data_IF_737383613021
#
_entry.id   IF_737383613021
#
_cell.length_a   1.000
_cell.length_b   1.000
_cell.length_c   1.000
_cell.angle_alpha   90.00
_cell.angle_beta   90.00
_cell.angle_gamma   90.00
#
_symmetry.space_group_name_H-M   'P 1'
#
loop_
_entity.id
_entity.type
_entity.pdbx_description
1 polymer ?
#
# COMPACT_ATOMS: atom_id res chain seq x y z
N UNK A 1 8.57 -25.84 44.41
CA UNK A 1 9.07 -26.50 43.58
C UNK A 1 8.14 -26.04 41.88
N UNK A 2 8.64 -25.11 40.72
CA UNK A 2 7.90 -25.41 39.53
C UNK A 2 7.83 -26.41 38.99
N UNK A 3 6.87 -27.12 38.45
CA UNK A 3 7.25 -28.12 37.65
C UNK A 3 7.08 -26.65 36.14
N UNK A 4 8.01 -27.35 35.50
CA UNK A 4 8.17 -27.04 34.03
C UNK A 4 8.21 -28.03 33.27
N UNK A 5 6.51 -28.35 32.85
CA UNK A 5 5.92 -28.84 32.12
C UNK A 5 6.89 -28.42 30.51
N UNK A 6 7.44 -29.98 30.30
CA UNK A 6 8.41 -29.92 28.95
C UNK A 6 7.47 -29.44 28.13
N UNK A 7 7.95 -28.45 27.06
CA UNK A 7 6.87 -28.11 25.65
C UNK A 7 7.24 -29.37 24.78
N UNK A 8 6.37 -29.95 24.49
CA UNK A 8 7.01 -30.89 23.32
C UNK A 8 8.12 -30.36 22.14
N UNK A 9 8.97 -30.59 22.34
CA UNK A 9 9.99 -30.73 21.35
C UNK A 9 9.30 -31.73 20.45
N UNK A 10 9.50 -31.19 19.23
CA UNK A 10 9.06 -31.79 17.63
C UNK A 10 7.54 -32.36 17.32
N UNK A 11 6.96 -30.66 16.73
CA UNK A 11 6.00 -30.60 15.92
C UNK A 11 7.12 -30.79 15.08
N UNK A 12 6.86 -31.87 13.92
CA UNK A 12 7.22 -32.11 12.44
C UNK A 12 7.29 -30.25 11.81
N UNK A 13 8.58 -30.37 11.83
CA UNK A 13 8.44 -28.87 11.15
C UNK A 13 8.44 -28.93 9.93
N UNK A 14 6.78 -28.30 9.41
CA UNK A 14 6.53 -28.11 8.29
C UNK A 14 7.25 -27.63 7.34
N UNK A 15 7.05 -27.81 5.91
CA UNK A 15 8.04 -27.36 4.96
C UNK A 15 7.37 -25.80 4.55
N UNK A 16 7.95 -24.99 4.31
CA UNK A 16 7.57 -23.54 3.75
C UNK A 16 6.71 -23.61 2.66
N UNK A 17 6.97 -24.44 1.69
CA UNK A 17 5.73 -24.85 0.95
C UNK A 17 4.00 -25.24 1.26
N UNK A 18 4.15 -25.95 2.50
CA UNK A 18 2.98 -26.35 3.32
C UNK A 18 2.40 -24.95 3.83
N UNK A 19 3.26 -23.69 4.25
CA UNK A 19 2.35 -23.11 4.79
C UNK A 19 2.35 -21.30 3.73
N UNK A 20 2.62 -22.11 2.78
CA UNK A 20 2.45 -21.42 1.40
C UNK A 20 0.78 -21.93 0.49
N UNK A 21 0.42 -23.19 0.78
CA UNK A 21 -0.28 -23.61 -0.12
C UNK A 21 -1.98 -22.82 0.17
N UNK A 22 -2.40 -22.86 -1.06
CA UNK A 22 -3.61 -21.93 -1.10
C UNK A 22 -4.76 -22.77 0.07
N UNK A 23 -4.83 -23.88 0.13
CA UNK A 23 -5.79 -24.76 0.47
C UNK A 23 -5.56 -24.40 2.02
N UNK A 24 -4.87 -23.95 2.91
CA UNK A 24 -4.70 -23.79 4.14
C UNK A 24 -4.85 -22.20 4.46
N UNK A 25 -4.71 -21.19 3.53
CA UNK A 25 -5.20 -20.12 3.19
C UNK A 25 -6.46 -19.79 3.79
N UNK A 26 -7.59 -20.61 2.96
CA UNK A 26 -9.28 -20.84 3.11
C UNK A 26 -9.71 -21.24 3.82
N UNK A 27 -8.72 -22.22 5.06
CA UNK A 27 -9.31 -22.80 6.03
C UNK A 27 -9.32 -21.79 6.95
N UNK A 28 -8.28 -21.30 6.99
CA UNK A 28 -7.48 -20.89 8.37
C UNK A 28 -8.32 -19.19 8.15
N UNK A 29 -8.80 -18.75 9.56
CA UNK A 29 -9.45 -17.73 9.61
C UNK A 29 -8.95 -16.46 9.09
N UNK A 30 -9.01 -15.08 8.32
CA UNK A 30 -8.48 -14.31 8.23
C UNK A 30 -7.67 -13.46 8.63
N UNK A 31 -8.15 -13.50 10.39
CA UNK A 31 -7.48 -12.63 10.81
C UNK A 31 -6.60 -13.06 12.14
N UNK A 32 -6.43 -15.19 12.07
CA UNK A 32 -5.05 -15.39 12.20
C UNK A 32 -4.22 -15.38 12.62
N UNK A 33 -3.58 -14.63 13.95
CA UNK A 33 -2.01 -14.30 14.03
C UNK A 33 -1.25 -15.35 13.12
N UNK A 34 -0.31 -15.09 12.19
CA UNK A 34 0.69 -15.68 11.52
C UNK A 34 1.87 -15.48 10.74
N UNK A 35 3.16 -15.46 11.36
CA UNK A 35 4.43 -15.21 11.08
C UNK A 35 4.11 -14.51 9.47
N UNK A 36 4.08 -15.52 8.62
CA UNK A 36 3.86 -14.88 7.62
C UNK A 36 2.90 -13.64 6.90
N UNK A 37 1.86 -13.91 7.91
CA UNK A 37 1.00 -12.75 7.43
C UNK A 37 1.39 -11.56 8.20
N UNK A 38 1.93 -11.84 9.34
CA UNK A 38 2.72 -10.37 9.37
C UNK A 38 3.78 -9.77 8.50
N UNK A 39 4.63 -10.94 7.68
CA UNK A 39 5.53 -10.31 6.83
C UNK A 39 4.70 -10.00 5.75
N UNK A 40 4.15 -10.12 5.36
CA UNK A 40 3.50 -9.73 4.21
C UNK A 40 2.56 -8.42 4.36
N UNK A 41 1.60 -8.46 5.18
CA UNK A 41 1.50 -6.82 5.51
C UNK A 41 2.33 -5.55 6.42
N UNK A 42 3.39 -5.97 6.16
CA UNK A 42 4.29 -5.27 7.00
C UNK A 42 5.04 -5.16 5.47
N UNK A 43 5.47 -5.81 4.46
CA UNK A 43 5.60 -5.52 3.09
C UNK A 43 5.01 -4.66 2.60
N UNK A 44 3.81 -5.11 2.62
CA UNK A 44 2.57 -4.34 1.94
C UNK A 44 2.29 -2.95 2.35
N UNK A 45 1.90 -2.84 3.35
CA UNK A 45 1.96 -1.65 3.89
C UNK A 45 3.41 -0.91 3.24
N UNK A 46 4.50 -0.89 3.46
CA UNK A 46 5.52 -0.28 2.54
C UNK A 46 6.05 0.09 1.18
N UNK A 47 5.15 -0.86 0.48
CA UNK A 47 4.95 -1.45 -0.53
C UNK A 47 3.70 -0.35 -1.05
N UNK A 48 2.65 0.00 -0.15
CA UNK A 48 1.37 0.71 -0.47
C UNK A 48 2.07 2.56 -0.23
N UNK A 49 3.14 3.06 0.91
CA UNK A 49 3.47 3.56 0.80
C UNK A 49 4.35 4.25 -0.46
N UNK A 50 4.71 3.59 -1.15
CA UNK A 50 5.82 3.82 -1.97
C UNK A 50 4.84 4.07 -3.56
N UNK A 51 3.68 2.79 -3.33
CA UNK A 51 2.99 3.34 -4.63
C UNK A 51 2.01 4.77 -5.16
N UNK A 52 1.97 5.21 -3.66
CA UNK A 52 0.95 6.70 -3.46
C UNK A 52 2.17 7.82 -4.17
N UNK A 53 3.63 7.61 -3.22
CA UNK A 53 5.06 8.20 -4.49
C UNK A 53 4.76 8.15 -6.05
N UNK A 54 4.49 6.37 -6.42
CA UNK A 54 4.50 6.35 -7.98
C UNK A 54 3.38 7.26 -8.67
N UNK A 55 2.41 6.77 -7.97
CA UNK A 55 0.94 7.84 -8.70
C UNK A 55 1.18 8.98 -7.89
N UNK A 56 1.80 9.27 -6.92
CA UNK A 56 1.22 10.80 -6.67
C UNK A 56 2.59 11.70 -8.08
N UNK A 57 3.50 11.69 -7.99
CA UNK A 57 4.34 11.95 -9.23
C UNK A 57 3.39 12.74 -10.48
N UNK A 58 3.27 11.92 -11.07
CA UNK A 58 2.45 12.09 -12.51
C UNK A 58 1.47 13.36 -12.05
N UNK A 59 0.71 12.53 -11.13
CA UNK A 59 -0.62 13.84 -10.45
C UNK A 59 0.35 15.36 -10.25
N UNK A 60 1.20 15.31 -9.39
CA UNK A 60 1.96 16.71 -9.01
C UNK A 60 2.49 17.18 -10.50
N UNK A 61 2.73 16.49 -11.36
CA UNK A 61 3.34 17.02 -12.78
C UNK A 61 2.29 17.59 -13.38
N UNK A 62 1.05 16.74 -13.45
CA UNK A 62 -0.37 17.51 -14.27
C UNK A 62 -1.06 18.86 -13.38
N UNK A 63 -0.53 18.60 -12.24
CA UNK A 63 -0.78 20.27 -11.42
C UNK A 63 0.32 20.86 -12.18
N UNK A 64 1.24 21.14 -11.67
CA UNK A 64 2.18 22.19 -12.60
C UNK A 64 1.80 22.26 -14.00
N UNK A 65 1.42 21.60 -14.91
CA UNK A 65 0.45 22.09 -16.12
C UNK A 65 -0.64 22.80 -15.89
N UNK A 66 -1.31 22.36 -15.26
CA UNK A 66 -2.78 23.03 -15.00
C UNK A 66 -2.39 24.33 -14.16
N UNK A 67 -1.80 24.76 -13.49
CA UNK A 67 -1.32 25.84 -12.83
C UNK A 67 -0.56 26.73 -13.59
N UNK A 68 0.35 25.83 -14.59
CA UNK A 68 0.72 26.78 -15.69
C UNK A 68 -0.05 27.83 -16.92
N UNK A 69 -0.87 27.02 -17.24
CA UNK A 69 -1.90 26.51 -18.22
C UNK A 69 -2.88 27.90 -17.80
N UNK A 70 -3.38 27.82 -16.22
CA UNK A 70 -4.42 28.53 -15.90
C UNK A 70 -3.80 30.04 -15.62
N UNK A 71 -2.41 30.09 -15.04
CA UNK A 71 -1.91 31.42 -14.60
C UNK A 71 -1.22 32.13 -16.14
N UNK A 72 -1.12 31.30 -17.12
CA UNK A 72 -0.01 31.93 -18.14
C UNK A 72 1.53 31.58 -18.01
N UNK A 73 1.37 31.27 -16.64
CA UNK A 73 3.13 31.34 -16.02
C UNK A 73 3.67 30.11 -16.34
N UNK A 74 4.88 29.58 -16.99
CA UNK A 74 5.41 28.52 -17.11
C UNK A 74 6.22 27.85 -15.32
N UNK A 75 6.24 29.20 -14.81
CA UNK A 75 7.16 28.68 -13.37
C UNK A 75 6.17 27.08 -12.71
N UNK A 76 4.70 27.12 -12.90
CA UNK A 76 4.44 25.80 -11.98
C UNK A 76 4.76 24.90 -12.63
N UNK A 77 5.10 24.37 -13.88
CA UNK A 77 5.73 23.28 -14.29
C UNK A 77 6.97 22.66 -14.72
N UNK A 78 7.58 24.01 -14.48
CA UNK A 78 9.05 24.09 -14.14
C UNK A 78 9.17 23.28 -12.80
N UNK A 79 8.83 24.04 -11.63
CA UNK A 79 8.76 23.39 -10.36
C UNK A 79 8.46 22.01 -10.54
N UNK A 80 7.42 21.60 -10.40
CA UNK A 80 6.40 20.57 -10.00
C UNK A 80 6.32 19.53 -10.95
N UNK A 81 6.69 19.71 -12.78
CA UNK A 81 7.44 18.48 -13.29
C UNK A 81 8.59 18.02 -12.79
N UNK A 82 9.60 18.36 -12.24
CA UNK A 82 10.95 17.58 -12.15
C UNK A 82 10.16 17.37 -10.88
N UNK A 83 9.73 17.77 -9.89
CA UNK A 83 9.48 17.40 -8.37
C UNK A 83 8.79 15.93 -8.52
N UNK A 84 7.58 16.08 -9.61
CA UNK A 84 6.69 15.27 -9.68
C UNK A 84 7.61 13.72 -10.21
N UNK A 85 8.74 13.99 -11.61
CA UNK A 85 9.74 13.07 -12.11
C UNK A 85 10.66 12.34 -10.71
N UNK A 86 10.76 13.18 -9.98
CA UNK A 86 11.85 12.72 -8.94
C UNK A 86 10.78 11.72 -7.98
N UNK A 87 9.83 11.87 -7.23
CA UNK A 87 9.15 11.48 -6.64
C UNK A 87 8.46 9.99 -7.08
N UNK A 88 8.20 9.75 -8.75
CA UNK A 88 8.20 8.56 -9.25
C UNK A 88 9.18 7.80 -9.65
N UNK A 89 10.44 8.10 -10.09
CA UNK A 89 11.84 7.54 -9.81
C UNK A 89 11.93 6.85 -8.34
N UNK A 90 11.98 8.10 -7.24
CA UNK A 90 12.46 7.33 -6.40
C UNK A 90 11.30 6.12 -5.62
N UNK A 91 10.11 6.92 -6.06
CA UNK A 91 8.83 5.76 -5.48
C UNK A 91 9.06 4.44 -5.85
N UNK A 92 9.45 4.37 -7.06
CA UNK A 92 9.59 3.08 -8.03
C UNK A 92 10.79 2.22 -7.74
N UNK A 93 12.13 3.19 -7.49
CA UNK A 93 13.38 2.05 -6.85
C UNK A 93 13.20 1.72 -5.32
N UNK A 94 12.55 2.52 -4.50
CA UNK A 94 12.24 2.08 -2.98
C UNK A 94 11.15 0.62 -3.48
N UNK A 95 10.18 1.12 -3.64
CA UNK A 95 9.13 -0.48 -4.13
C UNK A 95 9.92 -1.54 -4.57
N UNK A 96 10.44 -1.36 -5.92
CA UNK A 96 11.67 -2.27 -5.74
C UNK A 96 12.61 -2.92 -4.92
N UNK A 97 13.28 -1.70 -3.91
CA UNK A 97 13.91 -2.72 -2.86
C UNK A 97 13.19 -3.41 -1.95
N UNK A 98 11.93 -2.60 -1.38
CA UNK A 98 11.05 -2.96 -0.26
C UNK A 98 10.50 -4.43 -0.79
N UNK A 99 10.46 -4.65 -2.01
CA UNK A 99 9.73 -6.01 -2.40
C UNK A 99 10.90 -6.91 -2.74
N UNK A 100 12.06 -7.33 -2.59
CA UNK A 100 12.80 -7.99 -2.60
C UNK A 100 13.16 -8.21 -1.42
N UNK A 101 12.95 -7.95 -0.32
CA UNK A 101 13.57 -7.71 0.96
C UNK A 101 12.86 -8.22 1.93
N UNK A 102 12.99 -9.05 3.11
CA UNK A 102 12.19 -9.62 4.15
C UNK A 102 12.00 -7.66 5.10
N UNK A 103 10.78 -7.81 5.58
CA UNK A 103 10.53 -6.56 6.01
C UNK A 103 10.85 -6.49 7.86
N UNK A 104 11.67 -5.58 8.57
CA UNK A 104 11.95 -5.67 10.06
C UNK A 104 10.29 -5.81 10.41
N UNK A 105 10.25 -6.43 10.89
CA UNK A 105 8.61 -6.67 11.54
C UNK A 105 8.25 -5.80 13.20
N UNK A 106 9.77 -5.54 13.60
CA UNK A 106 9.60 -4.65 14.59
C UNK A 106 9.40 -3.39 15.07
N UNK A 107 9.06 -2.70 13.62
CA UNK A 107 8.62 -1.33 13.64
C UNK A 107 7.35 -1.63 12.86
N UNK A 108 6.57 -1.53 13.53
CA UNK A 108 4.83 -1.58 13.63
C UNK A 108 4.30 -0.36 12.88
N UNK A 109 4.06 -0.67 11.43
CA UNK A 109 3.65 0.76 10.84
C UNK A 109 1.96 0.39 10.85
N UNK A 110 1.09 0.89 11.37
CA UNK A 110 0.12 1.35 11.53
C UNK A 110 -0.33 1.79 10.37
N UNK A 111 -1.38 0.94 9.27
CA UNK A 111 -2.04 1.21 8.23
C UNK A 111 -3.45 2.01 8.77
N UNK A 112 -3.96 3.10 8.62
CA UNK A 112 -4.76 3.90 8.93
C UNK A 112 -5.57 4.06 7.67
N UNK A 113 -5.81 2.74 7.23
CA UNK A 113 -6.68 3.33 6.22
C UNK A 113 -7.55 2.36 5.43
N UNK A 114 -8.14 2.02 4.21
CA UNK A 114 -9.40 0.58 3.77
C UNK A 114 -7.92 -0.37 3.30
N UNK A 115 -7.99 -1.19 3.72
CA UNK A 115 -7.67 -2.17 3.35
C UNK A 115 -7.21 -3.30 2.32
N UNK A 116 -8.44 -2.30 1.33
CA UNK A 116 -8.39 -3.12 -0.13
C UNK A 116 -9.11 -2.17 -1.12
N UNK A 117 -9.01 -2.53 -2.09
CA UNK A 117 -9.82 -1.33 -3.38
C UNK A 117 -10.52 -0.82 -3.36
N UNK A 118 -12.00 -1.64 -2.71
CA UNK A 118 -13.36 -1.74 -3.09
C UNK A 118 -13.46 -0.25 -2.14
N UNK A 119 -12.83 -0.86 -0.61
CA UNK A 119 -13.00 0.39 0.52
C UNK A 119 -12.31 1.95 0.24
N UNK A 120 -10.97 1.65 -0.92
CA UNK A 120 -10.60 3.28 -1.02
C UNK A 120 -11.30 3.38 -2.18
N UNK A 121 -12.09 2.77 -2.98
CA UNK A 121 -12.68 3.67 -4.31
C UNK A 121 -13.90 3.99 -3.34
N UNK A 122 -14.71 3.47 -2.27
CA UNK A 122 -15.61 3.99 -1.72
C UNK A 122 -15.36 5.46 -0.70
N UNK A 123 -14.75 5.20 -0.39
CA UNK A 123 -13.76 6.63 0.49
C UNK A 123 -13.76 7.67 -0.09
N UNK A 124 -12.60 7.29 -2.14
CA UNK A 124 -12.43 8.08 -2.56
C UNK A 124 -13.58 8.49 -3.45
N UNK A 125 -14.92 8.04 -3.79
CA UNK A 125 -16.55 8.27 -3.93
C UNK A 125 -17.06 9.06 -3.22
N UNK A 126 -17.21 8.83 -1.68
CA UNK A 126 -17.79 9.79 -0.96
C UNK A 126 -17.08 11.02 -0.80
N UNK A 127 -15.51 11.17 -0.31
CA UNK A 127 -15.24 12.32 -0.62
C UNK A 127 -15.09 13.29 -1.41
N UNK A 128 -14.67 12.83 -3.09
CA UNK A 128 -15.23 13.43 -4.09
C UNK A 128 -16.41 14.24 -4.13
N UNK A 129 -17.66 13.28 -3.52
CA UNK A 129 -18.80 13.37 -4.09
C UNK A 129 -19.43 14.65 -3.02
N UNK A 130 -18.86 14.62 -1.73
CA UNK A 130 -18.95 16.14 -0.64
C UNK A 130 -18.11 17.11 -1.50
N UNK A 131 -17.11 16.89 -1.99
CA UNK A 131 -16.08 17.99 -2.60
C UNK A 131 -17.09 18.47 -3.78
N UNK A 132 -17.72 17.68 -4.57
CA UNK A 132 -18.34 17.99 -6.04
C UNK A 132 -19.32 18.26 -5.65
N UNK A 133 -20.38 18.34 -4.30
CA UNK A 133 -21.38 19.05 -3.91
C UNK A 133 -21.43 20.49 -3.20
N UNK A 134 -19.93 20.51 -2.98
CA UNK A 134 -19.70 22.03 -2.41
C UNK A 134 -19.32 22.93 -3.69
N UNK A 135 -18.66 22.48 -4.55
CA UNK A 135 -18.70 23.13 -5.84
C UNK A 135 -19.68 23.88 -6.85
N UNK A 136 -20.68 22.44 -6.88
CA UNK A 136 -21.76 23.05 -7.51
C UNK A 136 -22.57 24.52 -7.30
N UNK A 137 -22.32 24.47 -5.52
CA UNK A 137 -22.51 25.99 -5.43
C UNK A 137 -21.70 27.27 -5.52
N UNK A 138 -20.02 26.31 -6.14
CA UNK A 138 -19.69 27.81 -6.64
C UNK A 138 -19.11 28.08 -7.76
N UNK A 139 -20.34 27.25 -8.97
CA UNK A 139 -20.14 27.20 -10.44
C UNK A 139 -21.26 28.41 -10.63
N UNK A 140 -22.39 29.37 -10.27
CA UNK A 140 -22.78 30.42 -11.06
C UNK A 140 -21.68 31.30 -10.90
N UNK A 141 -21.32 31.47 -9.79
CA UNK A 141 -20.31 32.36 -9.63
C UNK A 141 -18.82 32.12 -10.23
N UNK A 142 -18.30 31.32 -10.84
CA UNK A 142 -17.20 30.64 -11.25
C UNK A 142 -17.53 30.93 -12.76
N UNK A 143 -19.08 30.89 -13.41
CA UNK A 143 -19.50 31.23 -14.88
C UNK A 143 -19.61 32.62 -15.28
N UNK A 144 -19.75 33.18 -14.14
CA UNK A 144 -20.04 34.72 -14.41
C UNK A 144 -18.55 35.27 -14.15
N UNK A 145 -17.66 34.88 -13.78
CA UNK A 145 -16.31 34.97 -14.06
C UNK A 145 -15.42 34.59 -14.89
N UNK A 146 -15.99 33.44 -15.84
CA UNK A 146 -14.98 32.71 -16.85
C UNK A 146 -13.94 32.06 -16.40
N UNK A 147 -14.60 31.42 -14.76
CA UNK A 147 -13.39 30.76 -14.63
C UNK A 147 -14.04 29.08 -14.34
N UNK A 148 -14.91 28.62 -15.19
CA UNK A 148 -15.62 27.34 -14.74
C UNK A 148 -14.91 26.51 -15.10
N UNK A 149 -13.80 26.34 -16.34
CA UNK A 149 -12.39 25.70 -16.78
C UNK A 149 -11.82 25.21 -15.35
N UNK A 150 -11.28 26.29 -14.62
CA UNK A 150 -10.29 26.48 -13.97
C UNK A 150 -10.82 25.64 -12.87
N UNK A 151 -11.97 25.89 -12.17
CA UNK A 151 -12.84 25.14 -11.28
C UNK A 151 -13.09 23.51 -11.28
N UNK A 152 -13.43 23.09 -12.69
CA UNK A 152 -13.69 21.97 -12.90
C UNK A 152 -11.95 21.01 -12.67
N UNK A 153 -10.89 22.15 -13.60
CA UNK A 153 -9.71 20.98 -13.77
C UNK A 153 -9.48 21.12 -12.25
N UNK A 154 -9.08 22.29 -11.51
CA UNK A 154 -8.84 21.86 -9.46
C UNK A 154 -9.37 20.80 -9.40
N UNK A 155 -10.82 20.63 -9.43
CA UNK A 155 -11.76 19.37 -9.04
C UNK A 155 -11.07 17.99 -9.31
N UNK A 156 -10.83 17.95 -10.45
CA UNK A 156 -10.32 16.78 -11.33
C UNK A 156 -8.95 16.50 -10.76
N UNK A 157 -8.07 17.69 -10.26
CA UNK A 157 -6.77 17.22 -9.96
C UNK A 157 -7.05 16.87 -8.32
N UNK A 158 -7.90 17.20 -7.26
CA UNK A 158 -8.22 16.57 -6.40
C UNK A 158 -8.22 15.35 -6.04
N UNK A 159 -9.49 15.11 -7.18
CA UNK A 159 -10.12 13.61 -7.53
C UNK A 159 -8.05 12.84 -7.64
N UNK A 160 -7.97 13.23 -8.64
CA UNK A 160 -6.40 12.41 -9.01
C UNK A 160 -5.42 12.01 -7.78
N UNK A 161 -5.54 13.51 -6.90
CA UNK A 161 -4.62 13.25 -5.53
C UNK A 161 -5.51 12.13 -4.82
N UNK A 162 -6.43 12.19 -4.02
CA UNK A 162 -7.71 11.17 -3.74
C UNK A 162 -7.05 9.62 -3.56
N UNK A 163 -7.16 9.58 -5.31
CA UNK A 163 -6.85 8.20 -6.03
C UNK A 163 -5.80 7.81 -6.05
N UNK A 164 -4.64 8.62 -5.98
CA UNK A 164 -3.34 8.30 -5.69
C UNK A 164 -2.66 8.42 -4.13
N UNK A 165 -3.37 8.70 -3.50
CA UNK A 165 -2.87 8.77 -2.33
C UNK A 165 -3.90 7.33 -1.21
N UNK A 166 -4.84 7.07 -1.67
CA UNK A 166 -5.90 6.18 -1.16
C UNK A 166 -6.20 4.98 -1.93
N UNK A 167 -6.71 5.54 -3.30
CA UNK A 167 -7.28 3.89 -4.09
C UNK A 167 -5.78 3.11 -4.31
N UNK A 168 -4.50 3.67 -4.61
CA UNK A 168 -3.92 2.90 -5.29
C UNK A 168 -2.73 2.40 -4.10
N UNK A 169 -2.60 3.03 -2.66
CA UNK A 169 -2.11 1.54 -1.55
C UNK A 169 -3.50 1.35 -1.30
N UNK A 170 -4.87 1.45 -1.54
CA UNK A 170 -5.39 0.24 -0.94
C UNK A 170 -5.11 -0.86 -1.80
N UNK A 171 -5.51 -0.66 -2.95
CA UNK A 171 -5.40 -1.89 -4.04
C UNK A 171 -4.00 -2.60 -3.56
N UNK A 172 -3.09 -2.10 -3.29
CA UNK A 172 -2.06 -2.78 -3.09
C UNK A 172 -1.55 -3.37 -1.95
N UNK A 173 -2.28 -2.61 -0.69
CA UNK A 173 -2.69 -3.64 0.46
C UNK A 173 -3.57 -5.01 0.13
N UNK A 174 -4.89 -4.92 -0.88
CA UNK A 174 -5.43 -5.89 -0.38
C UNK A 174 -4.79 -7.52 -0.97
N UNK A 175 -3.49 -6.76 -2.22
CA UNK A 175 -3.34 -7.74 -3.12
C UNK A 175 -1.15 -8.42 -2.04
N UNK A 176 -1.71 -7.49 -0.82
CA UNK A 176 -0.27 -7.74 -0.12
C UNK A 176 0.33 -9.56 0.16
N UNK A 177 -0.63 -10.05 0.46
CA UNK A 177 -0.62 -11.16 0.56
C UNK A 177 -0.21 -12.51 -0.66
N UNK A 178 -0.87 -11.99 -1.29
CA UNK A 178 -1.05 -13.22 -2.42
C UNK A 178 0.07 -12.44 -2.91
N UNK A 179 0.55 -11.54 -3.59
CA UNK A 179 1.87 -11.22 -3.96
C UNK A 179 2.75 -11.09 -3.38
N UNK A 180 2.82 -11.26 -1.73
CA UNK A 180 4.03 -12.21 -1.08
C UNK A 180 4.29 -13.57 -1.22
N UNK A 181 3.57 -14.30 -1.61
CA UNK A 181 3.79 -15.61 -1.97
C UNK A 181 4.19 -16.26 -3.68
N UNK A 182 3.07 -15.17 -4.35
CA UNK A 182 3.90 -15.32 -5.75
C UNK A 182 5.28 -14.82 -5.75
N UNK A 183 5.98 -13.87 -5.04
CA UNK A 183 7.30 -14.07 -4.79
C UNK A 183 7.77 -14.48 -4.65
N UNK A 184 7.72 -15.31 -3.38
CA UNK A 184 8.39 -16.65 -2.38
C UNK A 184 8.40 -17.46 -3.67
N UNK A 185 7.92 -17.62 -4.15
CA UNK A 185 7.82 -18.69 -5.18
C UNK A 185 8.85 -18.14 -6.29
N UNK A 186 8.74 -17.24 -6.95
CA UNK A 186 9.79 -16.67 -8.16
C UNK A 186 10.91 -16.32 -7.48
N UNK A 187 11.41 -15.73 -6.59
CA UNK A 187 12.30 -15.02 -6.11
C UNK A 187 13.22 -16.11 -4.57
N UNK A 188 14.14 -16.99 -5.37
CA UNK A 188 14.92 -17.67 -4.81
C UNK A 188 15.61 -16.82 -3.09
N UNK A 189 16.29 -16.08 -3.80
CA UNK A 189 16.62 -14.80 -2.32
C UNK A 189 15.52 -14.54 -1.17
N UNK A 190 14.49 -13.98 -1.85
CA UNK A 190 13.47 -13.61 -0.83
C UNK A 190 12.88 -15.49 0.01
N UNK A 191 12.80 -16.24 -0.81
CA UNK A 191 12.51 -18.14 -0.28
C UNK A 191 13.70 -18.15 0.93
N UNK A 192 15.20 -17.70 0.43
CA UNK A 192 16.17 -18.17 1.29
C UNK A 192 15.59 -17.37 2.41
N UNK A 193 15.54 -16.14 2.79
CA UNK A 193 15.59 -15.63 3.69
C UNK A 193 14.38 -15.94 4.74
N UNK A 194 13.20 -15.98 3.75
CA UNK A 194 11.71 -16.72 4.53
C UNK A 194 12.44 -18.32 5.28
N UNK A 195 12.81 -19.05 4.62
CA UNK A 195 13.11 -20.18 5.06
C UNK A 195 14.51 -19.83 6.51
N UNK A 196 15.13 -19.11 6.42
CA UNK A 196 16.37 -18.48 7.45
C UNK A 196 15.35 -18.33 8.47
N UNK A 197 14.01 -17.71 8.58
CA UNK A 197 13.05 -17.16 9.48
C UNK A 197 12.57 -18.00 9.76
N UNK A 198 12.16 -18.83 9.03
CA UNK A 198 10.93 -20.23 9.79
C UNK A 198 11.94 -21.20 10.70
N UNK A 199 13.05 -20.99 10.49
CA UNK A 199 13.94 -22.39 11.20
C UNK A 199 14.55 -21.49 12.54
N UNK A 200 14.65 -20.00 12.44
CA UNK A 200 14.76 -19.19 13.69
C UNK A 200 13.98 -18.35 14.31
N UNK A 201 12.59 -18.33 13.77
CA UNK A 201 11.55 -17.43 14.46
C UNK A 201 10.47 -18.35 15.79
N UNK A 202 10.69 -17.96 16.79
CA UNK A 202 9.68 -18.20 17.64
C UNK A 202 9.13 -16.93 17.92
N UNK A 203 7.66 -17.53 18.22
CA UNK A 203 6.98 -17.01 19.40
C UNK A 203 6.64 -16.63 20.60
N UNK A 204 6.84 -15.45 20.53
CA UNK A 204 7.49 -14.87 21.99
C UNK A 204 6.05 -14.95 22.98
N UNK A 205 5.06 -14.97 22.59
CA UNK A 205 3.74 -15.50 23.51
C UNK A 205 3.14 -16.93 23.49
N UNK A 206 3.63 -17.59 22.43
CA UNK A 206 2.93 -19.23 22.02
C UNK A 206 1.59 -19.41 21.52
N UNK A 207 1.05 -18.04 21.41
CA UNK A 207 -0.14 -17.54 20.37
C UNK A 207 -0.53 -17.76 18.91
N UNK A 208 0.62 -17.66 18.09
CA UNK A 208 0.45 -17.84 16.66
C UNK A 208 1.84 -19.07 16.19
N UNK A 209 1.29 -18.69 15.03
CA UNK A 209 1.73 -20.21 14.18
C UNK A 209 2.71 -19.43 13.07
N UNK A 210 3.92 -20.19 12.67
CA UNK A 210 4.53 -19.76 11.13
C UNK A 210 3.69 -19.41 10.19
N UNK A 211 2.91 -19.77 10.01
CA UNK A 211 1.61 -20.08 9.03
C UNK A 211 0.25 -20.21 9.46
N UNK A 212 -0.74 -20.27 8.49
CA UNK A 212 -0.53 -19.94 6.85
C UNK A 212 -0.42 -18.68 6.63
N UNK A 213 -0.23 -18.29 5.34
CA UNK A 213 -0.46 -16.95 4.85
C UNK A 213 -1.43 -16.75 3.87
#
# INVERSE_FOLDING_TARGET
MTHRVPFPADLPAYSLDHWLSPELARVSPPNAPSRLRQLADAQGTRAAGWSSAIAGGPVLALAGLFFSVVSGNPAAILVLGPLGAALTVLGLVSWKRVRGRLPNTNKLLITRGPGNARGGIAMVAGLAGLIGAAMVMALPTAAERGTTVSLIGAYLLVVAVLVACIVVPSAVLGRARESFRLRIQSNPELRRAVEQDLAVWRDPHGNAGYGPL
#
